data_IF_080404914290
#
_entry.id   IF_080404914290
#
_cell.length_a   1.000
_cell.length_b   1.000
_cell.length_c   1.000
_cell.angle_alpha   90.00
_cell.angle_beta   90.00
_cell.angle_gamma   90.00
#
_symmetry.space_group_name_H-M   'P 1'
#
loop_
_entity.id
_entity.type
_entity.pdbx_description
1 polymer ?
#
# COMPACT_ATOMS: atom_id res chain seq x y z
N UNK A 1 -4.31 2.32 7.75
CA UNK A 1 -5.10 3.60 7.47
C UNK A 1 -4.87 4.56 8.53
N UNK A 2 -4.73 4.60 9.39
CA UNK A 2 -4.28 5.46 11.26
C UNK A 2 -2.98 6.03 10.42
N UNK A 3 -2.25 5.31 9.80
CA UNK A 3 -0.93 5.91 9.36
C UNK A 3 -0.67 7.01 8.32
N UNK A 4 -1.43 7.37 7.69
CA UNK A 4 -1.29 8.75 6.55
C UNK A 4 -1.43 10.15 7.18
N UNK A 5 -1.90 9.87 8.83
CA UNK A 5 -2.27 11.07 9.65
C UNK A 5 -0.97 12.23 9.71
N UNK A 6 0.20 11.93 9.63
CA UNK A 6 1.45 12.46 10.35
C UNK A 6 1.93 12.82 9.40
N UNK A 7 1.92 13.45 7.81
CA UNK A 7 2.84 13.30 6.72
C UNK A 7 3.50 15.00 6.72
N UNK A 8 2.82 15.86 7.85
CA UNK A 8 3.32 17.39 7.45
C UNK A 8 3.51 18.72 8.28
N UNK A 9 4.74 17.80 9.19
CA UNK A 9 5.62 18.87 10.59
C UNK A 9 7.23 18.28 10.24
N UNK A 10 7.66 18.38 9.03
CA UNK A 10 9.24 18.24 9.54
C UNK A 10 9.81 19.11 8.24
N UNK A 11 10.59 20.26 8.80
CA UNK A 11 11.36 21.34 7.84
C UNK A 11 12.32 20.48 7.33
N UNK A 12 12.72 20.38 6.10
CA UNK A 12 13.63 19.64 5.43
C UNK A 12 14.71 20.82 5.51
N UNK A 13 16.28 20.50 6.45
CA UNK A 13 17.13 21.51 5.95
C UNK A 13 17.68 20.94 4.62
N UNK A 14 17.97 22.28 4.60
CA UNK A 14 19.30 21.77 2.80
C UNK A 14 20.45 21.40 3.50
N UNK A 15 20.73 20.49 3.63
CA UNK A 15 22.02 19.50 3.37
C UNK A 15 21.51 18.09 4.16
N UNK A 16 20.43 18.08 4.33
CA UNK A 16 20.08 16.64 5.24
C UNK A 16 19.95 15.58 4.47
N UNK A 17 20.59 14.29 4.63
CA UNK A 17 20.60 13.03 3.82
C UNK A 17 18.91 13.33 3.28
N UNK A 18 19.03 12.68 2.11
CA UNK A 18 17.45 12.68 1.02
C UNK A 18 17.18 11.62 1.59
N UNK A 19 16.08 12.18 2.49
CA UNK A 19 15.11 11.40 3.32
C UNK A 19 14.11 10.38 2.45
N UNK A 20 13.63 9.11 2.33
CA UNK A 20 12.92 8.97 1.48
C UNK A 20 11.80 8.61 2.15
N UNK A 21 10.38 8.29 1.19
CA UNK A 21 9.19 8.22 2.01
C UNK A 21 8.80 7.30 2.87
N UNK A 22 9.97 5.96 2.95
CA UNK A 22 9.88 5.20 3.96
C UNK A 22 10.54 5.89 4.92
N UNK A 23 11.33 6.84 5.11
CA UNK A 23 12.24 7.56 6.49
C UNK A 23 10.78 8.22 7.25
N UNK A 24 9.93 8.59 6.88
CA UNK A 24 9.06 8.78 7.33
C UNK A 24 9.07 8.75 8.81
N UNK A 25 8.59 9.44 9.64
CA UNK A 25 8.37 9.15 11.11
C UNK A 25 7.50 8.16 11.42
N UNK A 26 6.51 8.37 10.54
CA UNK A 26 4.59 7.68 10.33
C UNK A 26 5.38 6.28 10.16
N UNK A 27 6.34 5.27 9.71
CA UNK A 27 6.72 4.51 8.89
C UNK A 27 7.69 3.86 10.16
N UNK A 28 8.86 4.74 10.73
CA UNK A 28 9.64 4.45 11.58
C UNK A 28 8.80 4.20 13.14
N UNK A 29 7.80 4.75 12.75
CA UNK A 29 7.23 4.56 14.37
C UNK A 29 5.98 3.52 14.33
N UNK A 30 5.87 3.06 13.03
CA UNK A 30 5.11 1.16 13.21
C UNK A 30 5.49 0.75 13.93
N UNK A 31 4.51 0.42 14.98
CA UNK A 31 4.70 -0.77 15.64
C UNK A 31 3.61 -1.92 15.25
N UNK A 32 3.01 -1.75 14.60
CA UNK A 32 1.70 -3.10 13.71
C UNK A 32 0.99 -3.42 15.23
N UNK A 33 0.46 -2.48 16.14
CA UNK A 33 -0.44 -2.84 17.68
C UNK A 33 -0.83 -1.09 17.41
N UNK A 34 -1.86 -1.07 18.37
CA UNK A 34 -2.21 0.11 18.84
C UNK A 34 -0.99 0.64 20.11
N UNK A 35 -0.13 -0.14 20.60
CA UNK A 35 0.03 0.42 21.41
C UNK A 35 1.62 1.11 21.17
N UNK A 36 1.92 2.01 21.30
CA UNK A 36 2.98 2.96 21.38
C UNK A 36 4.57 2.36 21.68
N UNK A 37 4.35 1.63 23.02
CA UNK A 37 5.04 1.42 23.91
C UNK A 37 6.05 0.20 23.20
N UNK A 38 5.52 -0.44 21.92
CA UNK A 38 5.94 -1.46 21.38
C UNK A 38 7.38 -1.11 20.35
N UNK A 39 8.23 -1.93 19.77
CA UNK A 39 9.14 -1.46 19.41
C UNK A 39 8.72 -1.06 17.67
N UNK A 40 9.24 -0.19 16.69
CA UNK A 40 9.39 -0.18 15.76
C UNK A 40 8.48 -1.81 14.88
N UNK A 41 8.19 -1.92 14.19
CA UNK A 41 7.74 -2.83 13.43
C UNK A 41 8.93 -3.90 12.64
N UNK A 42 9.61 -2.66 11.65
CA UNK A 42 10.86 -3.04 11.25
C UNK A 42 12.23 -3.65 12.18
N UNK A 43 11.94 -2.80 13.26
CA UNK A 43 13.11 -3.53 14.15
C UNK A 43 12.99 -5.14 14.44
N UNK A 44 11.70 -5.79 14.84
CA UNK A 44 11.60 -6.81 15.29
C UNK A 44 12.25 -8.05 14.48
N UNK A 45 13.11 -8.77 14.92
CA UNK A 45 13.56 -9.73 14.33
C UNK A 45 12.75 -10.74 13.12
N UNK A 46 12.46 -10.82 11.50
CA UNK A 46 11.51 -11.75 10.87
C UNK A 46 10.28 -11.09 10.51
N UNK A 47 10.13 -9.15 11.23
CA UNK A 47 8.96 -8.49 10.73
C UNK A 47 9.54 -7.60 9.36
N UNK A 48 8.84 -8.28 8.12
CA UNK A 48 9.33 -7.86 6.86
C UNK A 48 8.17 -6.78 6.10
N UNK A 49 8.51 -5.61 6.41
CA UNK A 49 7.69 -4.66 5.92
C UNK A 49 7.72 -4.25 4.36
N UNK A 50 6.81 -4.58 3.41
CA UNK A 50 6.65 -4.21 2.01
C UNK A 50 5.46 -3.19 1.77
N UNK A 51 6.23 -2.31 0.42
CA UNK A 51 4.96 -1.92 -0.84
C UNK A 51 5.07 -2.53 -1.24
N UNK A 52 3.15 -2.16 -1.65
CA UNK A 52 2.50 -2.90 -2.68
C UNK A 52 1.96 -1.97 -3.69
N UNK A 53 2.82 -2.34 -5.09
CA UNK A 53 2.81 -2.21 -6.28
C UNK A 53 1.62 -2.08 -7.44
N UNK A 54 1.01 -1.80 -8.40
CA UNK A 54 -0.06 -2.19 -9.10
C UNK A 54 0.11 -1.63 -10.35
N UNK A 55 0.08 -1.83 -11.59
CA UNK A 55 -0.09 -0.83 -12.72
C UNK A 55 -0.32 -1.57 -14.07
N UNK A 56 -1.30 -1.40 -14.84
CA UNK A 56 -2.07 -1.52 -16.04
C UNK A 56 -1.42 -0.80 -17.12
N UNK A 57 -0.19 -1.85 -17.96
CA UNK A 57 0.24 -1.86 -19.32
C UNK A 57 -0.51 -2.73 -20.08
N UNK A 58 -0.44 -1.50 -21.63
CA UNK A 58 -0.62 -2.85 -22.51
C UNK A 58 0.76 -3.08 -23.20
N UNK A 59 0.97 -4.86 -24.03
CA UNK A 59 1.76 -5.11 -24.14
C UNK A 59 1.91 -5.54 -25.61
N UNK A 60 1.04 -4.46 -26.13
CA UNK A 60 1.42 -4.66 -27.65
C UNK A 60 1.70 -2.95 -28.17
N UNK A 61 2.06 -2.21 -27.06
CA UNK A 61 2.29 -0.45 -27.50
C UNK A 61 0.72 0.12 -28.05
N UNK A 62 0.74 1.25 -28.33
CA UNK A 62 -0.22 2.39 -28.37
C UNK A 62 -0.89 2.05 -29.53
N UNK A 63 -1.07 1.05 -30.38
CA UNK A 63 -1.60 1.09 -31.67
C UNK A 63 -3.06 0.18 -31.21
N UNK A 64 -2.50 -1.17 -30.41
CA UNK A 64 -3.40 -2.19 -30.25
C UNK A 64 -4.15 -2.51 -29.02
N UNK A 65 -5.22 -1.61 -28.58
CA UNK A 65 -5.92 -2.32 -26.81
C UNK A 65 -6.13 -4.09 -27.38
N UNK A 66 -5.23 -4.54 -27.54
CA UNK A 66 -4.94 -6.16 -27.42
C UNK A 66 -4.99 -7.14 -26.50
N UNK A 67 -3.92 -6.51 -25.20
CA UNK A 67 -3.91 -6.77 -24.08
C UNK A 67 -3.28 -6.30 -23.32
N UNK A 68 -4.01 -5.99 -22.02
CA UNK A 68 -3.35 -5.32 -20.99
C UNK A 68 -2.89 -6.49 -20.12
N UNK A 69 -1.96 -6.11 -19.21
CA UNK A 69 -1.33 -6.63 -17.98
C UNK A 69 -1.30 -6.27 -17.30
N UNK A 70 -2.25 -6.30 -15.61
CA UNK A 70 -1.81 -5.91 -14.33
C UNK A 70 -0.63 -6.72 -13.61
N UNK A 71 0.47 -6.42 -13.44
CA UNK A 71 1.36 -7.60 -12.38
C UNK A 71 0.85 -6.67 -11.04
N UNK A 72 0.85 -7.64 -10.10
CA UNK A 72 0.69 -7.24 -8.91
C UNK A 72 1.95 -7.29 -7.83
N UNK A 73 2.45 -6.44 -7.19
CA UNK A 73 4.09 -6.22 -7.15
C UNK A 73 4.16 -5.90 -5.51
N UNK A 74 4.97 -6.88 -4.80
CA UNK A 74 5.65 -6.48 -3.45
C UNK A 74 6.99 -6.16 -3.66
N UNK A 75 7.27 -4.78 -3.24
CA UNK A 75 8.24 -4.86 -2.81
C UNK A 75 9.21 -4.56 -1.82
N UNK A 76 10.21 -5.44 -1.22
CA UNK A 76 10.61 -5.43 0.85
C UNK A 76 11.38 -3.53 0.79
N UNK A 77 10.45 -3.62 1.59
CA UNK A 77 11.33 -2.10 2.36
C UNK A 77 12.12 -2.21 3.49
N UNK A 78 12.50 -3.39 3.82
CA UNK A 78 13.72 -3.68 4.66
C UNK A 78 14.91 -3.12 4.29
N UNK A 79 15.02 -3.73 2.45
CA UNK A 79 16.04 -3.47 2.07
C UNK A 79 16.65 -1.65 1.59
N UNK A 80 18.18 -1.48 1.47
CA UNK A 80 18.65 -0.20 1.77
C UNK A 80 17.79 0.20 0.18
N UNK A 81 17.78 1.19 0.07
CA UNK A 81 17.01 2.22 -0.93
C UNK A 81 17.82 2.16 -2.21
N UNK A 82 19.18 2.07 -2.09
CA UNK A 82 19.65 1.60 -3.75
C UNK A 82 19.22 -0.32 -4.45
N UNK A 83 18.87 -0.67 -3.45
CA UNK A 83 18.95 -2.66 -3.95
C UNK A 83 16.75 -2.48 -4.23
N UNK A 84 15.96 -1.31 -3.26
CA UNK A 84 14.75 -2.18 -3.64
C UNK A 84 13.89 -2.42 -4.68
N UNK A 85 13.83 -1.34 -5.52
CA UNK A 85 13.76 -1.22 -6.94
C UNK A 85 14.33 -2.14 -8.36
N UNK A 86 15.42 -2.80 -7.56
CA UNK A 86 16.53 -3.88 -8.46
C UNK A 86 15.31 -5.29 -8.93
N UNK A 87 15.07 -5.41 -10.10
CA UNK A 87 13.76 -6.48 -10.45
C UNK A 87 15.01 -7.89 -9.46
N UNK A 88 15.56 -8.13 -9.63
CA UNK A 88 15.82 -9.31 -8.15
C UNK A 88 15.08 -9.15 -7.21
N UNK A 89 14.64 -7.72 -6.49
CA UNK A 89 14.10 -7.70 -5.13
C UNK A 89 12.60 -7.22 -5.43
N UNK A 90 12.15 -7.60 -7.07
CA UNK A 90 10.34 -7.82 -6.76
C UNK A 90 9.77 -8.72 -6.60
N UNK A 91 8.92 -9.24 -5.34
CA UNK A 91 8.08 -10.26 -5.49
C UNK A 91 6.71 -9.76 -6.13
N UNK A 92 6.90 -10.86 -7.27
CA UNK A 92 5.56 -10.39 -8.23
C UNK A 92 3.98 -11.68 -7.22
N UNK A 93 3.21 -11.13 -6.85
CA UNK A 93 2.59 -11.87 -5.93
C UNK A 93 1.39 -12.20 -7.11
N UNK A 94 1.29 -11.53 -8.11
CA UNK A 94 0.22 -11.89 -8.99
C UNK A 94 0.57 -11.20 -10.44
N UNK A 95 -0.42 -12.14 -11.54
CA UNK A 95 -0.13 -11.33 -13.00
C UNK A 95 -1.98 -11.50 -13.24
N UNK A 96 -2.46 -10.86 -13.45
CA UNK A 96 -3.83 -10.59 -14.10
C UNK A 96 -3.59 -9.98 -15.31
N UNK A 97 -3.92 -11.21 -16.44
CA UNK A 97 -3.71 -11.15 -18.00
C UNK A 97 -4.87 -10.90 -18.38
N UNK A 98 -5.43 -9.64 -18.75
CA UNK A 98 -7.11 -9.31 -19.77
C UNK A 98 -6.84 -8.91 -20.85
N UNK A 99 -7.58 -8.63 -22.03
CA UNK A 99 -8.07 -7.98 -23.33
C UNK A 99 -8.33 -6.50 -22.97
N UNK A 100 -8.84 -6.07 -21.36
CA UNK A 100 -9.14 -5.21 -20.85
C UNK A 100 -8.68 -5.08 -18.82
N UNK A 101 -8.52 -4.20 -18.53
CA UNK A 101 -8.56 -3.71 -17.08
C UNK A 101 -9.82 -5.00 -16.36
N UNK A 102 -9.90 -5.53 -15.48
CA UNK A 102 -10.85 -6.19 -14.70
C UNK A 102 -11.72 -4.73 -13.93
N UNK A 103 -12.89 -5.22 -13.81
CA UNK A 103 -13.67 -4.31 -13.22
C UNK A 103 -13.50 -4.18 -11.54
N UNK A 104 -13.70 -3.16 -10.42
CA UNK A 104 -13.36 -3.41 -9.61
C UNK A 104 -14.03 -4.36 -8.78
N UNK A 105 -15.00 -5.51 -9.30
CA UNK A 105 -15.58 -6.27 -8.52
C UNK A 105 -14.91 -7.67 -8.85
N UNK A 106 -14.45 -7.90 -10.33
CA UNK A 106 -13.18 -8.61 -10.70
C UNK A 106 -11.94 -8.93 -10.10
N UNK A 107 -11.75 -7.10 -9.71
CA UNK A 107 -10.18 -7.23 -9.06
C UNK A 107 -10.64 -7.69 -7.64
N UNK A 108 -11.33 -7.50 -6.80
CA UNK A 108 -11.44 -7.48 -5.65
C UNK A 108 -11.45 -9.36 -5.13
N UNK A 109 -11.88 -9.96 -6.55
CA UNK A 109 -11.80 -11.45 -6.42
C UNK A 109 -10.52 -11.88 -6.77
N UNK A 110 -10.15 -11.27 -7.31
CA UNK A 110 -8.53 -11.72 -7.80
C UNK A 110 -7.44 -11.10 -6.30
N UNK A 111 -7.64 -10.33 -6.10
CA UNK A 111 -7.34 -9.88 -4.60
C UNK A 111 -7.07 -10.82 -3.36
N UNK A 112 -8.55 -11.37 -3.26
CA UNK A 112 -9.13 -12.44 -2.19
C UNK A 112 -8.04 -13.20 -1.94
N UNK A 113 -7.31 -14.01 -2.62
CA UNK A 113 -6.51 -14.72 -1.77
C UNK A 113 -4.89 -14.07 -1.77
N UNK A 114 -4.59 -13.14 -2.14
CA UNK A 114 -3.27 -12.32 -1.58
C UNK A 114 -3.62 -11.72 -0.34
N UNK A 115 -5.38 -10.95 -0.35
CA UNK A 115 -5.29 -10.82 1.09
C UNK A 115 -5.54 -11.58 2.22
N UNK A 116 -5.83 -13.23 2.15
CA UNK A 116 -5.88 -13.97 3.13
C UNK A 116 -4.83 -14.34 3.45
N UNK A 117 -3.13 -14.70 2.35
CA UNK A 117 -2.24 -14.97 3.01
C UNK A 117 -1.25 -13.39 3.50
N UNK A 118 -1.58 -12.29 3.48
CA UNK A 118 -0.97 -11.24 4.06
C UNK A 118 -1.99 -11.42 5.30
N UNK A 119 -3.25 -11.99 5.31
CA UNK A 119 -3.36 -11.51 7.20
C UNK A 119 -3.21 -12.91 7.48
N UNK A 120 -2.92 -13.98 7.32
CA UNK A 120 -2.19 -14.91 7.82
C UNK A 120 -0.30 -14.52 8.29
N UNK A 121 -0.10 -13.77 7.31
CA UNK A 121 1.60 -13.48 7.70
C UNK A 121 1.53 -12.41 8.78
N UNK A 122 0.55 -11.37 8.68
CA UNK A 122 0.50 -10.73 9.62
C UNK A 122 0.39 -11.27 10.82
N UNK A 123 -0.46 -12.37 11.34
CA UNK A 123 -0.89 -12.89 12.51
C UNK A 123 0.85 -13.26 12.95
N UNK A 124 2.11 -14.10 11.76
CA UNK A 124 3.26 -14.39 11.62
C UNK A 124 3.24 -15.64 11.75
N UNK A 125 4.17 -16.47 10.90
CA UNK A 125 4.49 -17.68 10.38
C UNK A 125 5.72 -18.22 10.67
N UNK A 126 5.54 -19.75 11.29
CA UNK A 126 6.52 -20.33 11.69
C UNK A 126 7.07 -21.45 10.89
N UNK A 127 8.53 -21.14 10.84
CA UNK A 127 9.14 -21.77 9.42
C UNK A 127 9.45 -23.48 10.61
N UNK A 128 9.52 -24.48 9.92
CA UNK A 128 10.00 -25.65 10.60
C UNK A 128 11.65 -25.58 10.33
N UNK A 129 12.56 -26.17 11.14
CA UNK A 129 13.64 -26.26 11.24
C UNK A 129 14.26 -26.76 10.37
N UNK A 130 15.04 -26.45 9.40
CA UNK A 130 15.42 -27.25 8.05
C UNK A 130 16.96 -27.90 9.02
N UNK A 131 17.19 -28.58 8.38
CA UNK A 131 18.89 -29.07 8.59
C UNK A 131 20.54 -28.52 8.49
N UNK A 132 19.86 -27.26 7.33
CA UNK A 132 20.99 -26.25 7.52
C UNK A 132 20.30 -24.63 7.99
N UNK A 133 19.49 -24.93 8.82
CA UNK A 133 18.54 -24.09 9.61
C UNK A 133 17.99 -22.40 9.40
N UNK A 134 17.27 -21.24 8.88
CA UNK A 134 17.61 -20.41 9.17
C UNK A 134 17.73 -20.03 10.18
N UNK A 135 18.35 -18.25 10.65
CA UNK A 135 18.69 -17.67 11.77
C UNK A 135 17.58 -17.29 12.56
N UNK A 136 16.15 -17.11 11.20
CA UNK A 136 15.26 -16.59 12.40
C UNK A 136 13.86 -17.59 11.88
N UNK A 137 13.15 -17.92 12.91
CA UNK A 137 12.28 -19.22 13.22
C UNK A 137 10.90 -19.26 12.71
N UNK A 138 10.53 -16.90 12.89
CA UNK A 138 9.43 -16.41 12.67
C UNK A 138 9.40 -15.87 11.89
N UNK A 139 8.37 -15.42 10.91
CA UNK A 139 8.12 -14.34 10.05
C UNK A 139 6.90 -13.73 10.22
N UNK A 140 6.63 -12.51 10.21
CA UNK A 140 5.81 -11.57 9.95
C UNK A 140 5.78 -10.84 9.13
N UNK A 141 4.89 -10.65 8.56
CA UNK A 141 4.50 -9.36 7.27
C UNK A 141 3.75 -8.36 7.62
N UNK A 142 3.94 -7.31 7.04
CA UNK A 142 3.02 -5.94 6.62
C UNK A 142 2.84 -5.20 5.10
N UNK A 143 1.93 -4.99 4.89
CA UNK A 143 1.99 -3.95 3.85
C UNK A 143 2.14 -2.60 4.73
N UNK A 144 2.75 -1.57 4.22
CA UNK A 144 2.83 -0.27 4.90
C UNK A 144 2.58 1.02 3.89
N UNK A 145 2.64 0.88 2.47
CA UNK A 145 2.39 1.48 1.53
C UNK A 145 1.70 0.97 0.34
N UNK A 146 1.31 1.66 0.12
CA UNK A 146 0.59 1.45 -1.58
C UNK A 146 1.15 2.55 -2.43
N UNK A 147 2.13 2.30 -3.52
CA UNK A 147 2.82 3.30 -4.54
C UNK A 147 2.29 2.64 -5.80
N UNK A 148 0.81 3.57 -6.19
CA UNK A 148 -0.06 3.23 -6.92
C UNK A 148 0.10 4.58 -7.50
N UNK A 149 -0.40 4.54 -9.05
CA UNK A 149 -1.25 5.88 -9.46
C UNK A 149 -2.89 6.18 -9.25
N UNK A 150 -3.20 7.48 -9.57
CA UNK A 150 -4.79 7.55 -8.47
C UNK A 150 -5.36 6.42 -8.78
N UNK A 151 -5.38 6.32 -10.21
CA UNK A 151 -6.53 4.84 -10.17
C UNK A 151 -6.48 3.73 -9.90
N UNK A 152 -5.59 2.99 -9.95
CA UNK A 152 -5.02 1.70 -9.29
C UNK A 152 -5.10 1.57 -7.86
N UNK A 153 -4.78 2.97 -7.28
CA UNK A 153 -5.11 3.43 -6.18
C UNK A 153 -6.37 3.16 -5.53
N UNK A 154 -7.30 3.91 -5.99
CA UNK A 154 -8.74 3.73 -5.53
C UNK A 154 -9.12 2.46 -6.22
N UNK A 155 -8.77 1.41 -7.18
CA UNK A 155 -9.56 0.43 -7.25
C UNK A 155 -8.98 -0.67 -6.24
N UNK A 156 -7.66 -0.41 -5.88
CA UNK A 156 -7.15 -1.37 -4.97
C UNK A 156 -7.84 -1.42 -3.34
N UNK A 157 -7.92 0.35 -2.81
CA UNK A 157 -8.17 0.94 -1.83
C UNK A 157 -9.81 1.34 -1.59
N UNK A 158 -10.67 0.80 -2.46
CA UNK A 158 -12.00 1.03 -2.45
C UNK A 158 -12.53 2.41 -2.44
N UNK A 159 -11.51 3.49 -2.76
CA UNK A 159 -11.79 4.89 -2.97
C UNK A 159 -12.83 5.18 -4.24
N UNK A 160 -13.58 5.57 -3.94
CA UNK A 160 -13.87 6.53 -5.15
C UNK A 160 -12.97 7.05 -6.44
N UNK A 161 -13.53 6.90 -7.91
CA UNK A 161 -12.60 7.12 -8.33
C UNK A 161 -12.19 8.89 -8.49
N UNK A 162 -11.47 9.30 -9.30
CA UNK A 162 -11.15 10.37 -9.26
C UNK A 162 -12.00 11.59 -9.88
N UNK A 163 -13.52 10.97 -10.92
CA UNK A 163 -14.11 11.49 -11.13
C UNK A 163 -15.50 11.52 -10.50
N UNK A 164 -15.74 11.09 -9.29
CA UNK A 164 -16.62 10.76 -8.48
C UNK A 164 -16.63 11.92 -7.86
N UNK A 165 -17.92 12.51 -6.99
CA UNK A 165 -17.94 13.04 -6.11
C UNK A 165 -17.81 13.72 -4.98
N UNK A 166 -16.58 12.96 -4.16
CA UNK A 166 -15.77 12.53 -3.59
C UNK A 166 -14.96 12.03 -4.00
N UNK A 167 -13.44 12.95 -4.59
CA UNK A 167 -12.65 12.30 -5.57
C UNK A 167 -11.38 12.26 -4.56
N UNK A 168 -11.21 12.60 -3.28
CA UNK A 168 -9.89 13.18 -2.43
C UNK A 168 -10.18 12.04 -1.98
N UNK A 169 -9.17 11.30 -1.36
CA UNK A 169 -8.60 10.39 -0.42
C UNK A 169 -8.66 10.87 1.28
N UNK A 170 -7.77 11.81 1.15
CA UNK A 170 -7.75 12.26 2.43
C UNK A 170 -9.29 13.35 2.89
N UNK A 171 -9.90 14.11 2.63
CA UNK A 171 -10.80 14.60 2.34
C UNK A 171 -12.33 14.66 1.56
N UNK A 172 -13.51 14.90 2.59
CA UNK A 172 -14.71 15.01 1.98
C UNK A 172 -15.07 15.69 1.47
N UNK A 173 -14.23 16.92 1.05
CA UNK A 173 -14.84 17.70 0.43
C UNK A 173 -15.46 17.19 -0.88
N UNK A 174 -16.15 17.99 -1.72
CA UNK A 174 -17.20 17.57 -2.51
C UNK A 174 -16.29 18.13 -3.98
N UNK A 175 -16.51 17.20 -5.21
CA UNK A 175 -16.17 18.23 -6.39
C UNK A 175 -16.68 19.44 -6.94
N UNK A 176 -18.16 19.67 -6.32
CA UNK A 176 -18.89 20.97 -6.49
C UNK A 176 -17.55 22.33 -5.76
N UNK A 177 -17.24 21.86 -4.36
CA UNK A 177 -16.78 22.72 -3.46
C UNK A 177 -15.24 22.59 -3.74
N UNK A 178 -14.67 22.37 -5.06
CA UNK A 178 -12.97 22.14 -5.20
C UNK A 178 -12.41 23.40 -5.05
N UNK A 179 -12.64 24.43 -5.29
CA UNK A 179 -12.47 25.76 -4.71
C UNK A 179 -11.93 26.09 -3.43
N UNK A 180 -12.68 25.26 -2.73
CA UNK A 180 -12.60 25.66 -0.76
C UNK A 180 -11.36 25.21 -0.48
N UNK A 181 -10.64 25.81 0.05
CA UNK A 181 -9.01 25.48 0.39
C UNK A 181 -9.41 24.77 2.11
N UNK A 182 -9.01 23.44 2.00
CA UNK A 182 -9.24 22.70 3.27
C UNK A 182 -8.39 23.13 4.33
N UNK A 183 -9.28 23.96 5.19
CA UNK A 183 -8.62 24.48 6.19
C UNK A 183 -8.51 23.24 7.41
N UNK A 184 -7.04 22.83 7.50
CA UNK A 184 -6.92 22.17 8.67
C UNK A 184 -7.29 21.55 9.11
N UNK A 185 -7.24 20.45 8.57
CA UNK A 185 -8.10 18.90 8.84
C UNK A 185 -9.57 18.71 9.64
N UNK A 186 -10.07 20.01 9.36
CA UNK A 186 -11.77 19.66 9.82
C UNK A 186 -12.26 18.58 8.54
N UNK A 187 -12.07 18.65 7.47
CA UNK A 187 -12.66 17.59 6.64
C UNK A 187 -12.06 16.21 6.14
N UNK A 188 -11.32 16.03 7.26
CA UNK A 188 -10.37 14.85 7.23
C UNK A 188 -11.33 13.20 6.76
N UNK A 189 -11.04 12.14 6.43
CA UNK A 189 -11.87 10.81 6.06
C UNK A 189 -10.90 10.44 7.40
N UNK A 190 -11.71 9.65 7.87
CA UNK A 190 -11.67 8.73 9.14
C UNK A 190 -11.38 7.50 8.53
N UNK A 191 -10.62 6.22 8.64
CA UNK A 191 -10.87 5.27 8.53
C UNK A 191 -11.93 4.00 8.96
N UNK A 192 -12.92 4.92 9.74
CA UNK A 192 -14.24 4.51 10.63
C UNK A 192 -15.07 4.54 9.17
N UNK A 193 -15.39 5.79 9.28
CA UNK A 193 -16.03 6.55 8.13
C UNK A 193 -15.75 6.02 6.46
N UNK A 194 -14.16 5.52 6.34
CA UNK A 194 -14.26 5.19 4.96
C UNK A 194 -14.87 3.40 4.85
N UNK A 195 -14.63 2.98 6.22
CA UNK A 195 -14.69 1.28 6.37
C UNK A 195 -16.80 1.27 6.44
N UNK A 196 -17.05 1.91 7.18
CA UNK A 196 -18.68 2.14 7.09
C UNK A 196 -19.19 2.79 5.95
N UNK A 197 -18.62 3.34 4.48
CA UNK A 197 -19.05 3.48 3.75
C UNK A 197 -18.29 2.83 2.74
N UNK A 198 -17.38 1.81 2.50
CA UNK A 198 -17.90 0.07 1.95
C UNK A 198 -18.37 -0.83 2.20
N UNK A 199 -18.88 -0.64 3.54
CA UNK A 199 -19.68 -1.94 3.68
C UNK A 199 -20.93 -1.38 3.43
N UNK A 200 -21.36 -0.14 2.80
CA UNK A 200 -23.21 0.02 2.47
C UNK A 200 -22.97 -0.67 0.70
N UNK A 201 -21.93 -0.33 -0.10
CA UNK A 201 -21.57 -0.81 -1.00
C UNK A 201 -21.64 -2.38 -1.23
N UNK A 202 -21.01 -3.65 -0.30
CA UNK A 202 -21.64 -4.40 -0.17
C UNK A 202 -22.56 -4.92 0.06
#
# INVERSE_FOLDING_TARGET
MEILHQHQQSPISEGSPKCEICDGLVWRRFTGTRNINEPPFMSIPGALAFSIDMDWFNTHGKSTWLASIGPIMLICLNRPPSERLKPENFFVAGIIPGLKEPTALQLDYLLMPLIKELKELWQGYHFLPTSTGPLVSFIRVSILMAILDVVAMCELTGFISHSGNHFCNFCTIQKAQIEEICPQFQYTRSYHNHKSTIAKWL
#
